data_IF_721289470146
#
_entry.id   IF_721289470146
#
_cell.length_a   1.000
_cell.length_b   1.000
_cell.length_c   1.000
_cell.angle_alpha   90.00
_cell.angle_beta   90.00
_cell.angle_gamma   90.00
#
_symmetry.space_group_name_H-M   'P 1'
#
loop_
_entity.id
_entity.type
_entity.pdbx_description
1 polymer ?
#
# COMPACT_ATOMS: atom_id res chain seq x y z
N UNK A 1 63.58 15.43 -10.98
CA UNK A 1 62.63 14.09 -11.21
C UNK A 1 61.54 14.08 -9.91
N UNK A 2 60.56 14.85 -10.29
CA UNK A 2 59.18 14.84 -9.01
C UNK A 2 58.28 13.98 -9.36
N UNK A 3 58.19 12.92 -9.06
CA UNK A 3 57.22 11.52 -8.78
C UNK A 3 55.84 12.59 -8.50
N UNK A 4 54.84 12.00 -9.96
CA UNK A 4 53.72 12.82 -9.34
C UNK A 4 52.85 11.43 -9.01
N UNK A 5 52.16 11.28 -7.41
CA UNK A 5 51.29 10.33 -7.18
C UNK A 5 50.20 10.95 -7.76
N UNK A 6 49.25 10.36 -8.60
CA UNK A 6 47.98 10.29 -9.20
C UNK A 6 47.41 8.84 -8.06
N UNK A 7 46.67 9.92 -6.91
CA UNK A 7 45.32 8.99 -6.64
C UNK A 7 44.44 9.11 -6.64
N UNK A 8 43.93 7.72 -7.29
CA UNK A 8 42.64 7.28 -7.60
C UNK A 8 41.68 7.27 -6.72
N UNK A 9 40.87 8.17 -6.44
CA UNK A 9 40.01 7.72 -5.29
C UNK A 9 38.48 7.20 -6.22
N UNK A 10 38.73 5.77 -5.66
CA UNK A 10 37.39 5.27 -5.45
C UNK A 10 35.99 5.84 -5.32
N UNK A 11 35.51 6.05 -5.59
CA UNK A 11 34.01 6.35 -5.44
C UNK A 11 33.39 5.69 -5.39
N UNK A 12 32.96 4.31 -4.27
CA UNK A 12 31.80 3.43 -3.76
C UNK A 12 30.82 3.77 -3.83
N UNK A 13 30.08 3.84 -5.72
CA UNK A 13 28.68 4.16 -5.35
C UNK A 13 28.10 3.22 -4.78
N UNK A 14 27.30 3.52 -3.68
CA UNK A 14 26.45 3.05 -3.18
C UNK A 14 24.91 2.80 -3.16
N UNK A 15 25.08 1.44 -4.36
CA UNK A 15 24.11 0.60 -5.13
C UNK A 15 22.74 0.87 -3.90
N UNK A 16 22.23 1.43 -3.66
CA UNK A 16 20.73 1.37 -2.85
C UNK A 16 20.09 0.60 -3.41
N UNK A 17 19.72 -0.68 -3.10
CA UNK A 17 19.00 -1.82 -3.81
C UNK A 17 17.66 -1.11 -4.29
N UNK A 18 18.03 -0.87 -5.77
CA UNK A 18 16.26 -0.32 -6.30
C UNK A 18 15.40 -1.63 -6.28
N UNK A 19 14.15 -1.29 -6.04
CA UNK A 19 12.87 -1.64 -6.11
C UNK A 19 12.81 -2.41 -7.78
N UNK A 20 12.00 -3.07 -7.54
CA UNK A 20 11.29 -3.33 -9.26
C UNK A 20 10.24 -3.76 -8.79
N UNK A 21 9.47 -3.46 -10.46
CA UNK A 21 8.29 -4.21 -10.70
C UNK A 21 8.63 -5.20 -11.67
N UNK A 22 7.22 -6.41 -10.64
CA UNK A 22 6.93 -7.63 -11.69
C UNK A 22 5.63 -8.24 -11.61
N UNK A 23 5.07 -8.97 -12.75
CA UNK A 23 4.42 -9.78 -12.42
C UNK A 23 3.88 -10.34 -10.75
N UNK A 24 2.82 -10.33 -10.24
CA UNK A 24 2.67 -11.45 -9.15
C UNK A 24 1.96 -12.59 -9.68
N UNK A 25 1.42 -12.84 -10.27
CA UNK A 25 0.46 -13.64 -11.32
C UNK A 25 -1.16 -13.41 -10.24
N UNK A 26 -1.65 -14.33 -10.14
CA UNK A 26 -3.34 -14.54 -9.10
C UNK A 26 -3.25 -14.54 -8.11
N UNK A 27 -4.48 -13.78 -7.29
CA UNK A 27 -4.54 -13.28 -6.15
C UNK A 27 -4.15 -14.51 -5.72
N UNK A 28 -3.69 -14.86 -4.22
CA UNK A 28 -3.50 -15.92 -3.31
C UNK A 28 -4.95 -16.61 -2.65
N UNK A 29 -4.43 -17.70 -2.12
CA UNK A 29 -5.73 -18.17 -2.20
C UNK A 29 -6.33 -18.04 -0.61
N UNK A 30 -5.48 -17.72 0.41
CA UNK A 30 -6.07 -17.34 1.66
C UNK A 30 -6.97 -16.69 2.26
N UNK A 31 -6.78 -15.54 0.92
CA UNK A 31 -8.60 -14.47 0.71
C UNK A 31 -9.49 -15.45 0.52
N UNK A 32 -10.77 -15.10 0.70
CA UNK A 32 -12.05 -15.38 0.76
C UNK A 32 -11.95 -15.35 -0.46
N UNK A 33 -13.02 -16.23 -1.50
CA UNK A 33 -13.47 -16.59 -2.67
C UNK A 33 -14.02 -15.30 -3.56
N UNK A 34 -14.71 -14.77 -2.65
CA UNK A 34 -15.34 -13.40 -3.21
C UNK A 34 -14.18 -12.48 -2.91
N UNK A 35 -13.78 -12.43 -2.47
CA UNK A 35 -12.44 -11.59 -2.79
C UNK A 35 -11.52 -11.43 -3.38
N UNK A 36 -11.21 -13.00 -3.60
CA UNK A 36 -10.18 -13.19 -4.72
C UNK A 36 -10.64 -13.04 -5.81
N UNK A 37 -12.13 -13.24 -6.43
CA UNK A 37 -12.68 -12.93 -7.42
C UNK A 37 -12.38 -11.75 -8.17
N UNK A 38 -12.86 -10.85 -6.79
CA UNK A 38 -12.94 -9.27 -7.20
C UNK A 38 -11.88 -8.65 -7.43
N UNK A 39 -10.77 -9.39 -7.08
CA UNK A 39 -9.48 -8.79 -7.58
C UNK A 39 -9.24 -9.03 -9.11
N UNK A 40 -8.25 -8.00 -9.98
CA UNK A 40 -7.25 -8.03 -10.83
C UNK A 40 -6.32 -9.46 -10.84
N UNK A 41 -6.74 -10.19 -12.41
CA UNK A 41 -6.05 -11.71 -12.02
C UNK A 41 -4.72 -11.82 -11.92
N UNK A 42 -3.99 -10.62 -12.63
CA UNK A 42 -2.89 -10.40 -12.23
C UNK A 42 -2.43 -9.15 -10.99
N UNK A 43 -1.29 -10.06 -10.27
CA UNK A 43 -0.96 -8.41 -9.20
C UNK A 43 0.53 -8.36 -9.60
N UNK A 44 0.97 -6.52 -9.05
CA UNK A 44 2.04 -6.40 -8.87
C UNK A 44 2.80 -6.55 -7.56
N UNK A 45 4.02 -7.67 -8.19
CA UNK A 45 5.05 -7.43 -7.10
C UNK A 45 5.90 -6.69 -7.15
N UNK A 46 6.40 -6.53 -5.48
CA UNK A 46 7.69 -5.32 -5.66
C UNK A 46 8.51 -6.26 -5.07
N UNK A 47 10.04 -6.53 -6.19
CA UNK A 47 11.37 -6.99 -5.46
C UNK A 47 12.03 -6.15 -5.32
N UNK A 48 12.57 -6.44 -4.38
CA UNK A 48 13.99 -5.62 -3.59
C UNK A 48 15.13 -6.62 -3.39
N UNK A 49 16.06 -5.63 -2.94
CA UNK A 49 17.52 -6.48 -2.38
C UNK A 49 17.52 -7.76 -2.02
N UNK A 50 16.81 -7.73 -1.14
CA UNK A 50 16.58 -9.01 -0.36
C UNK A 50 15.54 -9.93 -0.91
N UNK A 51 15.11 -9.61 -2.00
CA UNK A 51 13.96 -10.63 -2.78
C UNK A 51 12.66 -9.83 -2.68
N UNK A 52 11.34 -11.14 -2.81
CA UNK A 52 10.00 -10.03 -2.88
C UNK A 52 9.84 -9.51 -1.54
N UNK A 53 9.51 -7.92 -2.10
CA UNK A 53 9.49 -7.22 -0.54
C UNK A 53 7.71 -7.36 -0.30
N UNK A 54 7.06 -6.99 -1.30
CA UNK A 54 5.36 -7.25 -1.17
C UNK A 54 4.85 -7.50 -2.79
N UNK A 55 3.60 -8.11 -2.75
CA UNK A 55 2.85 -8.41 -3.81
C UNK A 55 1.21 -7.61 -3.27
N UNK A 56 0.58 -6.48 -4.35
CA UNK A 56 -0.58 -6.12 -4.71
C UNK A 56 -1.49 -6.64 -5.44
N UNK A 57 -2.97 -6.93 -5.27
CA UNK A 57 -4.04 -7.23 -6.01
C UNK A 57 -4.67 -6.00 -5.86
N UNK A 58 -5.21 -5.24 -6.72
CA UNK A 58 -6.48 -4.33 -6.65
C UNK A 58 -7.65 -4.84 -7.35
N UNK A 59 -8.69 -4.25 -6.79
CA UNK A 59 -10.52 -4.73 -7.01
C UNK A 59 -10.20 -4.04 -8.57
N UNK A 60 -10.70 -5.10 -9.63
CA UNK A 60 -11.06 -4.90 -10.79
C UNK A 60 -12.23 -3.69 -10.73
N UNK A 61 -13.53 -4.14 -9.85
CA UNK A 61 -15.06 -3.18 -9.97
C UNK A 61 -14.89 -2.61 -8.37
N UNK A 62 -15.44 -1.48 -8.25
CA UNK A 62 -15.37 -0.99 -6.89
C UNK A 62 -16.67 -0.18 -7.19
N UNK A 63 -17.42 -0.11 -6.33
CA UNK A 63 -19.24 0.13 -6.10
C UNK A 63 -18.96 1.78 -5.98
N UNK A 64 -19.70 2.60 -6.67
CA UNK A 64 -19.50 3.93 -7.02
C UNK A 64 -20.39 3.94 -5.70
N UNK A 65 -20.15 5.20 -4.92
CA UNK A 65 -20.70 5.82 -3.90
C UNK A 65 -20.39 7.22 -3.19
N UNK A 66 -20.89 8.17 -2.88
CA UNK A 66 -20.05 9.38 -2.02
C UNK A 66 -19.87 8.96 -0.88
N UNK A 67 -19.02 9.34 -0.29
CA UNK A 67 -18.63 8.94 0.88
C UNK A 67 -19.27 10.42 1.98
N UNK A 68 -19.08 11.42 1.03
CA UNK A 68 -19.22 13.01 1.93
C UNK A 68 -18.46 13.42 2.47
N UNK A 69 -16.94 12.85 2.95
CA UNK A 69 -15.79 13.44 3.09
C UNK A 69 -15.05 14.63 2.15
N UNK A 70 -14.65 15.50 2.84
CA UNK A 70 -13.93 16.78 2.56
C UNK A 70 -12.58 16.41 2.59
N UNK A 71 -11.75 17.33 1.69
CA UNK A 71 -9.95 16.66 1.48
C UNK A 71 -9.59 15.40 1.00
N UNK A 72 -10.56 14.82 0.74
CA UNK A 72 -10.27 13.49 0.44
C UNK A 72 -10.16 13.39 -1.38
N UNK A 73 -9.34 12.18 -1.95
CA UNK A 73 -8.77 12.31 -3.36
C UNK A 73 -10.26 11.13 -4.09
N UNK A 74 -10.84 10.19 -3.35
CA UNK A 74 -11.56 9.14 -3.56
C UNK A 74 -12.85 9.60 -3.43
N UNK A 75 -13.89 10.63 -3.47
CA UNK A 75 -14.85 11.36 -2.78
C UNK A 75 -16.01 10.38 -3.41
N UNK A 76 -15.91 9.17 -4.49
CA UNK A 76 -16.52 8.47 -5.26
C UNK A 76 -16.67 6.91 -4.72
N UNK A 77 -15.69 6.67 -3.82
CA UNK A 77 -15.76 5.61 -3.28
C UNK A 77 -16.16 5.47 -1.62
N UNK A 78 -16.94 4.46 -1.61
CA UNK A 78 -17.64 4.64 -0.06
C UNK A 78 -16.92 4.29 1.08
N UNK A 79 -16.29 4.92 2.49
CA UNK A 79 -15.75 4.18 3.30
C UNK A 79 -15.75 2.84 3.90
N UNK A 80 -14.86 1.91 4.41
CA UNK A 80 -14.69 0.84 4.48
C UNK A 80 -14.38 -0.24 3.10
N UNK A 81 -14.62 0.51 1.68
CA UNK A 81 -15.06 -0.52 0.83
C UNK A 81 -13.15 -0.81 0.64
N UNK A 82 -13.74 -2.20 -0.21
CA UNK A 82 -11.81 -3.06 -0.53
C UNK A 82 -11.88 -2.29 -1.89
N UNK A 83 -10.45 -2.11 -1.40
CA UNK A 83 -9.31 -1.39 -2.55
C UNK A 83 -8.39 -2.58 -3.01
N UNK A 84 -8.45 -4.22 -2.32
CA UNK A 84 -7.50 -4.63 -2.77
C UNK A 84 -6.81 -5.67 -1.65
N UNK A 85 -6.00 -6.56 -1.85
CA UNK A 85 -5.05 -7.25 -1.30
C UNK A 85 -3.66 -7.25 -1.15
N UNK A 86 -2.91 -7.11 -0.15
CA UNK A 86 -1.50 -7.20 -0.35
C UNK A 86 -0.87 -8.63 0.50
N UNK A 87 0.34 -9.02 -0.05
CA UNK A 87 1.45 -10.07 0.68
C UNK A 87 2.54 -9.92 0.82
N UNK A 88 2.71 -9.66 2.07
CA UNK A 88 4.54 -10.01 2.57
C UNK A 88 4.59 -11.48 2.42
N UNK A 89 6.20 -11.70 1.79
CA UNK A 89 6.33 -12.76 2.21
C UNK A 89 7.37 -13.75 3.47
N UNK A 90 7.98 -12.10 3.81
CA UNK A 90 8.67 -12.05 4.68
C UNK A 90 7.95 -10.97 5.82
N UNK A 91 9.20 -10.37 6.70
CA UNK A 91 8.38 -9.53 7.60
C UNK A 91 8.01 -7.95 7.07
N UNK A 92 6.52 -7.39 6.60
CA UNK A 92 6.52 -6.30 5.87
C UNK A 92 7.01 -5.30 7.33
N UNK A 93 5.90 -3.91 7.05
CA UNK A 93 6.34 -2.64 7.61
C UNK A 93 4.86 -2.37 7.17
N UNK A 94 3.99 -1.74 8.27
CA UNK A 94 3.22 -0.15 7.97
C UNK A 94 3.69 1.10 7.56
N UNK A 95 3.02 2.35 7.03
CA UNK A 95 3.48 3.02 6.80
C UNK A 95 4.54 4.03 7.97
N UNK A 96 3.99 3.34 9.08
CA UNK A 96 4.31 4.48 10.82
C UNK A 96 5.84 3.17 11.22
N UNK A 97 6.00 2.43 10.41
CA UNK A 97 7.11 1.69 10.62
C UNK A 97 6.73 0.23 11.48
N UNK A 98 5.34 0.27 12.10
CA UNK A 98 4.71 -1.00 12.46
C UNK A 98 5.38 -2.33 11.68
N UNK A 99 6.06 -3.10 12.46
CA UNK A 99 6.13 -4.61 11.82
C UNK A 99 4.92 -5.23 11.32
N UNK A 100 5.17 -6.20 10.04
CA UNK A 100 3.88 -6.92 9.59
C UNK A 100 4.30 -7.88 9.56
N UNK A 101 3.99 -9.38 9.90
CA UNK A 101 4.44 -10.54 10.11
C UNK A 101 3.96 -11.35 8.37
N UNK A 102 4.71 -12.00 8.12
CA UNK A 102 4.13 -12.17 6.85
C UNK A 102 3.04 -13.07 6.98
N UNK A 103 2.27 -12.85 5.71
CA UNK A 103 0.87 -12.97 5.14
C UNK A 103 0.00 -12.54 4.60
N UNK A 104 -1.39 -12.54 3.91
CA UNK A 104 -1.87 -11.77 3.52
C UNK A 104 -3.06 -11.04 4.09
N UNK A 105 -2.99 -9.41 3.63
CA UNK A 105 -3.90 -9.04 4.28
C UNK A 105 -5.08 -7.91 3.12
N UNK A 106 -6.29 -7.67 3.21
CA UNK A 106 -7.27 -6.98 2.65
C UNK A 106 -6.71 -5.69 2.52
N UNK A 107 -6.91 -4.88 2.04
CA UNK A 107 -6.45 -3.41 1.94
C UNK A 107 -8.07 -2.19 1.75
N UNK A 108 -8.36 -1.89 2.77
CA UNK A 108 -9.65 -1.01 2.85
C UNK A 108 -9.84 0.05 2.75
N UNK A 109 -10.52 1.08 2.40
CA UNK A 109 -10.50 2.70 1.95
C UNK A 109 -11.43 3.25 3.38
N UNK A 110 -10.39 4.11 3.72
CA UNK A 110 -10.48 5.07 5.01
C UNK A 110 -9.67 6.35 5.01
N UNK A 111 -10.52 7.51 5.87
CA UNK A 111 -10.11 8.56 6.07
C UNK A 111 -9.56 8.75 7.27
N UNK A 112 -8.17 10.01 7.30
CA UNK A 112 -7.98 10.56 8.41
C UNK A 112 -8.96 11.05 9.25
N UNK A 113 -9.15 10.88 10.64
CA UNK A 113 -10.05 12.43 11.17
C UNK A 113 -9.67 13.72 11.24
N UNK A 114 -10.56 14.19 10.97
CA UNK A 114 -10.53 16.02 10.89
C UNK A 114 -10.27 16.28 12.95
N UNK A 115 -9.58 16.06 12.86
CA UNK A 115 -9.22 16.22 14.70
C UNK A 115 -8.07 16.91 15.18
N UNK A 116 -6.97 17.68 14.11
CA UNK A 116 -6.10 18.66 14.10
C UNK A 116 -4.68 17.59 13.86
N UNK A 117 -4.81 16.04 14.53
CA UNK A 117 -3.49 15.63 15.24
C UNK A 117 -3.04 14.65 14.07
N UNK A 118 -3.17 14.78 12.57
CA UNK A 118 -3.02 14.08 10.87
C UNK A 118 -2.82 15.28 10.03
N UNK A 119 -2.57 16.35 10.60
CA UNK A 119 -2.27 17.44 9.22
C UNK A 119 -0.92 16.73 9.33
N UNK A 120 -0.75 16.80 7.75
CA UNK A 120 0.79 16.85 7.08
C UNK A 120 1.01 15.69 7.02
N UNK A 121 -0.05 14.60 7.42
CA UNK A 121 0.69 13.04 7.42
C UNK A 121 0.41 11.92 6.04
N UNK A 122 -0.20 12.71 5.13
CA UNK A 122 -0.57 12.93 3.67
C UNK A 122 -0.52 14.05 2.59
N UNK A 123 -0.55 13.68 1.57
CA UNK A 123 -1.21 14.77 0.81
C UNK A 123 -2.92 15.12 0.93
N UNK A 124 -3.46 13.91 0.93
CA UNK A 124 -4.66 13.58 1.04
C UNK A 124 -5.52 12.84 2.23
N UNK A 125 -6.46 13.04 3.07
CA UNK A 125 -6.61 12.30 4.17
C UNK A 125 -7.59 10.59 3.54
N UNK A 126 -6.85 10.42 2.19
CA UNK A 126 -6.83 8.66 1.93
C UNK A 126 -6.14 7.77 2.68
N UNK A 127 -6.42 6.74 2.99
CA UNK A 127 -5.22 5.67 3.28
C UNK A 127 -6.35 4.29 3.68
N UNK A 128 -5.53 3.14 3.25
CA UNK A 128 -5.93 2.19 3.44
C UNK A 128 -5.73 1.53 4.80
N UNK A 129 -6.67 0.66 5.39
CA UNK A 129 -6.09 -0.12 6.16
C UNK A 129 -6.29 -1.47 6.07
N UNK A 130 -5.40 -2.02 6.74
CA UNK A 130 -4.71 -3.69 6.37
C UNK A 130 -5.58 -4.59 7.34
N UNK A 131 -6.16 -5.52 7.01
CA UNK A 131 -6.53 -6.24 8.21
C UNK A 131 -5.79 -8.25 7.58
N UNK A 132 -5.60 -8.77 8.64
CA UNK A 132 -5.40 -9.51 8.43
C UNK A 132 -6.69 -10.86 7.11
N UNK A 133 -5.83 -11.44 6.22
CA UNK A 133 -7.25 -11.96 5.36
C UNK A 133 -8.30 -12.68 6.10
N UNK A 134 -7.44 -13.69 7.10
CA UNK A 134 -8.40 -14.78 7.58
C UNK A 134 -9.83 -13.76 8.55
N UNK A 135 -9.37 -12.67 8.94
CA UNK A 135 -10.05 -11.75 9.44
C UNK A 135 -11.08 -10.90 8.70
N UNK A 136 -10.92 -10.89 7.59
CA UNK A 136 -11.95 -9.86 6.77
C UNK A 136 -12.16 -10.75 5.45
N UNK A 137 -13.25 -11.42 5.50
CA UNK A 137 -13.99 -12.40 4.22
C UNK A 137 -15.63 -12.01 3.57
N UNK A 138 -15.30 -10.75 4.24
CA UNK A 138 -16.51 -9.90 3.18
C UNK A 138 -16.41 -9.35 2.37
N UNK A 139 -16.62 -9.26 0.84
CA UNK A 139 -16.79 -8.90 -0.38
C UNK A 139 -17.16 -7.05 -0.01
N UNK A 140 -18.31 -7.10 0.63
CA UNK A 140 -19.78 -6.55 0.62
C UNK A 140 -19.50 -5.61 2.05
N UNK A 141 -19.02 -6.25 3.25
CA UNK A 141 -18.54 -6.08 4.43
C UNK A 141 -18.75 -3.85 4.06
N UNK A 142 -19.13 -3.08 5.14
CA UNK A 142 -19.06 -1.56 4.98
C UNK A 142 -18.87 -1.34 6.32
N UNK A 143 -17.52 -1.96 7.16
CA UNK A 143 -17.35 -1.46 8.61
C UNK A 143 -17.29 -0.09 8.94
N UNK A 144 -17.52 0.56 9.69
CA UNK A 144 -16.85 1.85 10.18
C UNK A 144 -15.61 2.28 10.82
N UNK A 145 -15.19 3.05 10.92
CA UNK A 145 -14.01 3.77 10.74
C UNK A 145 -13.49 2.89 12.59
N UNK A 146 -14.27 2.74 13.55
CA UNK A 146 -13.89 2.45 14.27
C UNK A 146 -13.38 0.87 14.68
N UNK A 147 -14.40 -0.16 13.68
CA UNK A 147 -14.11 -1.51 12.95
C UNK A 147 -12.98 -1.93 12.40
N UNK A 148 -12.84 -0.81 11.73
CA UNK A 148 -12.04 -0.97 10.57
C UNK A 148 -10.86 -0.68 11.35
N UNK A 149 -10.46 -0.10 11.80
CA UNK A 149 -9.30 0.34 13.32
C UNK A 149 -9.17 -0.97 14.14
N UNK A 150 -9.87 -1.56 14.74
CA UNK A 150 -9.65 -2.73 15.19
C UNK A 150 -9.33 -3.70 14.88
N UNK A 151 -10.33 -4.23 13.71
CA UNK A 151 -9.98 -5.05 12.36
C UNK A 151 -8.54 -4.88 12.56
N UNK A 152 -7.74 -3.88 11.96
CA UNK A 152 -6.53 -3.52 11.47
C UNK A 152 -5.18 -3.69 12.61
N UNK A 153 -5.69 -3.41 13.85
CA UNK A 153 -4.42 -3.84 14.97
C UNK A 153 -4.39 -5.33 15.13
N UNK A 154 -5.29 -5.88 14.50
CA UNK A 154 -4.73 -7.25 14.58
C UNK A 154 -3.63 -7.67 13.65
N UNK A 155 -3.05 -6.94 12.43
CA UNK A 155 -1.95 -6.89 11.61
C UNK A 155 -0.94 -6.48 12.44
N UNK A 156 -1.33 -5.45 13.18
CA UNK A 156 0.46 -5.04 13.71
C UNK A 156 0.96 -5.68 15.28
N UNK A 157 -0.34 -6.35 16.09
CA UNK A 157 -0.59 -6.71 17.27
C UNK A 157 -0.47 -5.56 18.25
N UNK A 158 -0.26 -4.23 17.85
CA UNK A 158 0.23 -3.28 18.58
C UNK A 158 -1.30 -2.19 18.61
N UNK A 159 -1.31 -1.14 19.60
CA UNK A 159 -2.58 0.13 19.31
C UNK A 159 -2.71 0.86 18.31
N UNK A 160 -1.83 0.98 17.49
CA UNK A 160 -2.11 1.47 16.21
C UNK A 160 -2.23 0.57 15.33
N UNK A 161 -3.52 0.77 14.12
CA UNK A 161 -3.73 0.20 12.99
C UNK A 161 -2.21 0.57 11.97
N UNK A 162 -2.53 -0.96 11.36
CA UNK A 162 -1.53 -0.88 9.86
C UNK A 162 -2.21 -0.02 9.27
N UNK A 163 -1.25 0.98 8.71
CA UNK A 163 -2.12 1.60 7.34
C UNK A 163 -0.99 1.91 6.06
N UNK A 164 -1.39 1.70 4.90
CA UNK A 164 -0.85 2.27 3.43
C UNK A 164 -1.10 3.84 3.52
N UNK A 165 -0.84 4.82 2.90
CA UNK A 165 -1.21 6.08 2.07
C UNK A 165 -1.24 5.37 0.19
N UNK A 166 -2.58 5.84 0.25
CA UNK A 166 -3.08 6.06 -1.00
C UNK A 166 -3.93 7.47 -1.41
N UNK A 167 -3.63 7.79 -2.54
CA UNK A 167 -4.55 8.77 -3.28
C UNK A 167 -4.54 8.98 -4.70
N UNK A 168 -5.63 9.35 -5.23
CA UNK A 168 -5.99 8.75 -6.66
C UNK A 168 -4.61 10.06 -7.24
N UNK A 169 -4.11 8.81 -8.34
CA UNK A 169 -3.46 9.19 -9.27
C UNK A 169 -3.68 10.24 -10.32
N UNK A 170 -3.17 11.16 -11.11
CA UNK A 170 -3.26 12.27 -12.15
C UNK A 170 -4.49 11.42 -13.07
N UNK A 171 -3.46 10.15 -13.88
CA UNK A 171 -3.55 9.17 -14.81
C UNK A 171 -3.71 7.60 -14.52
N UNK A 172 -4.98 7.29 -15.38
CA UNK A 172 -4.65 6.08 -15.30
C UNK A 172 -3.69 5.30 -16.61
N UNK A 173 -3.06 4.18 -15.74
CA UNK A 173 -2.06 3.61 -17.34
C UNK A 173 -1.39 2.34 -16.39
N UNK A 174 -0.64 1.39 -17.67
CA UNK A 174 -0.35 0.22 -17.21
C UNK A 174 0.59 0.45 -15.49
N UNK A 175 0.77 -0.49 -14.71
CA UNK A 175 0.86 -0.23 -13.84
C UNK A 175 2.71 -0.20 -13.49
N UNK A 176 3.17 0.66 -12.68
CA UNK A 176 4.42 1.54 -12.63
C UNK A 176 4.79 1.61 -11.09
N UNK A 177 6.19 1.11 -10.44
CA UNK A 177 6.76 1.55 -9.60
C UNK A 177 7.65 2.99 -9.55
N UNK A 178 7.83 3.91 -8.77
CA UNK A 178 8.53 4.79 -9.40
C UNK A 178 8.84 5.26 -7.50
N UNK A 179 10.18 5.25 -7.44
CA UNK A 179 10.76 6.22 -6.45
C UNK A 179 10.55 7.65 -5.91
N UNK A 180 9.73 8.22 -5.14
CA UNK A 180 9.47 9.57 -4.70
C UNK A 180 10.12 10.07 -3.78
N UNK A 181 11.04 10.57 -3.31
CA UNK A 181 11.83 11.09 -2.34
C UNK A 181 12.29 10.07 -1.49
N UNK A 182 12.49 9.06 -0.26
CA UNK A 182 12.34 7.88 0.14
C UNK A 182 11.56 6.44 0.05
N UNK A 183 10.11 7.15 -0.23
CA UNK A 183 9.08 6.19 -0.60
C UNK A 183 9.36 5.48 -1.68
N UNK A 184 8.96 4.36 -2.08
CA UNK A 184 8.28 3.69 -3.51
C UNK A 184 7.36 3.36 -4.03
N UNK A 185 6.41 3.82 -4.72
CA UNK A 185 4.85 4.31 -5.21
C UNK A 185 4.74 3.64 -6.56
N UNK A 186 3.33 2.55 -5.66
CA UNK A 186 3.05 1.95 -7.00
C UNK A 186 1.79 2.61 -7.48
N UNK A 187 2.12 2.89 -8.84
CA UNK A 187 0.82 3.57 -9.75
C UNK A 187 0.13 2.43 -10.31
N UNK A 188 -0.76 2.40 -9.79
CA UNK A 188 -2.34 1.42 -10.79
C UNK A 188 -3.61 1.81 -10.99
N UNK A 189 -4.72 1.21 -11.02
CA UNK A 189 -5.75 1.14 -11.24
C UNK A 189 -6.75 0.22 -10.34
N UNK A 190 -7.63 1.04 -9.56
CA UNK A 190 -9.00 0.52 -8.88
C UNK A 190 -9.90 0.52 -8.95
N UNK A 191 -11.22 -0.31 -9.54
CA UNK A 191 -12.38 0.19 -9.99
C UNK A 191 -12.43 0.51 -11.00
N UNK A 192 -11.59 0.58 -12.14
CA UNK A 192 -10.93 2.00 -13.13
C UNK A 192 -10.52 3.21 -12.98
N UNK A 193 -10.15 3.53 -11.74
CA UNK A 193 -9.65 4.75 -11.34
C UNK A 193 -8.24 4.84 -11.00
N UNK A 194 -7.48 5.67 -11.26
CA UNK A 194 -6.04 6.04 -10.87
C UNK A 194 -5.45 5.83 -9.70
N UNK A 195 -5.00 4.85 -9.26
CA UNK A 195 -4.40 4.60 -7.74
C UNK A 195 -3.09 4.96 -7.44
N UNK A 196 -2.60 5.77 -6.94
CA UNK A 196 -1.11 5.51 -5.84
C UNK A 196 -1.22 5.10 -4.69
N UNK A 197 -0.29 4.20 -4.71
CA UNK A 197 0.14 3.55 -3.08
C UNK A 197 1.13 3.48 -2.32
N UNK A 198 1.92 4.30 -1.65
CA UNK A 198 3.65 3.70 -0.84
C UNK A 198 3.07 2.59 -0.67
N UNK A 199 4.33 1.50 -0.92
CA UNK A 199 4.24 0.26 -0.66
C UNK A 199 5.85 -0.32 -0.05
N UNK A 200 6.52 0.69 0.05
CA UNK A 200 7.96 0.95 0.63
C UNK A 200 8.20 2.29 1.01
N UNK A 201 8.21 2.35 2.55
CA UNK A 201 8.60 3.51 2.93
C UNK A 201 8.15 3.41 4.28
N UNK A 202 8.94 4.67 5.67
CA UNK A 202 8.63 4.68 6.72
C UNK A 202 8.31 6.08 6.80
N UNK A 203 7.20 6.86 7.57
CA UNK A 203 7.00 7.78 7.71
C UNK A 203 7.72 7.79 9.35
N UNK A 204 8.98 8.80 9.57
CA UNK A 204 9.84 9.38 10.32
C UNK A 204 8.68 10.76 11.43
N UNK A 205 7.77 10.25 12.02
CA UNK A 205 6.87 11.10 12.73
C UNK A 205 8.16 11.29 14.21
#
# INVERSE_FOLDING_TARGET
MKKLFLSLGLVAATAFGQYKLESAGAPPSELAPEIRDALGKDGSRIAGPGGVFCEVWLRAKVPAGANGEQNVSFAQMPHGVLLGAIRFPAKGAARRGQALKPGVYTLRLSFFPVDGAHQGVSQTRDFALLTPAADDKDLNAAPDFKQLVDMSKKATGAPHPAILNVWKAESAGAAALKQEGDDWVLYSTVGGQPIAVIVVGAYAG
#
